data_IF_729318439363
#
_entry.id   IF_729318439363
#
_cell.length_a   1.000
_cell.length_b   1.000
_cell.length_c   1.000
_cell.angle_alpha   90.00
_cell.angle_beta   90.00
_cell.angle_gamma   90.00
#
_symmetry.space_group_name_H-M   'P 1'
#
loop_
_entity.id
_entity.type
_entity.pdbx_description
1 polymer ?
#
# COMPACT_ATOMS: atom_id res chain seq x y z
N UNK A 1 12.38 8.69 -4.51
CA UNK A 1 11.42 9.35 -5.43
C UNK A 1 11.99 10.49 -6.50
N UNK A 2 11.22 10.71 -7.51
CA UNK A 2 11.89 11.33 -8.63
C UNK A 2 11.09 12.74 -9.19
N UNK A 3 11.34 13.46 -10.11
CA UNK A 3 10.81 14.31 -10.61
C UNK A 3 9.04 14.04 -11.65
N UNK A 4 9.11 12.61 -11.91
CA UNK A 4 7.42 12.20 -12.08
C UNK A 4 6.74 12.25 -10.77
N UNK A 5 7.37 11.69 -9.62
CA UNK A 5 6.60 11.47 -8.74
C UNK A 5 5.90 12.78 -8.26
N UNK A 6 7.13 14.28 -8.13
CA UNK A 6 6.77 15.34 -7.73
C UNK A 6 6.04 15.73 -8.18
N UNK A 7 5.24 15.70 -9.82
CA UNK A 7 4.45 16.79 -10.61
C UNK A 7 3.39 15.67 -10.62
N UNK A 8 3.27 14.06 -10.23
CA UNK A 8 1.55 13.69 -10.46
C UNK A 8 1.21 14.03 -8.63
N UNK A 9 2.04 14.20 -7.27
CA UNK A 9 1.67 14.41 -6.46
C UNK A 9 1.18 16.19 -6.38
N UNK A 10 2.07 16.74 -7.33
CA UNK A 10 1.06 18.33 -7.06
C UNK A 10 -0.17 18.33 -8.01
N UNK A 11 -0.29 17.36 -9.29
CA UNK A 11 -1.53 17.46 -9.76
C UNK A 11 -2.51 16.28 -9.34
N UNK A 12 -2.37 15.76 -8.26
CA UNK A 12 -3.39 14.81 -7.51
C UNK A 12 -3.11 15.17 -6.06
N UNK A 13 -3.22 16.59 -5.91
CA UNK A 13 -2.97 16.71 -4.06
C UNK A 13 -3.89 16.21 -3.11
N UNK A 14 -5.19 15.62 -3.29
CA UNK A 14 -6.67 15.03 -2.37
C UNK A 14 -6.04 13.97 -2.60
N UNK A 15 -4.34 13.08 -3.23
CA UNK A 15 -4.01 11.75 -2.97
C UNK A 15 -2.71 11.49 -1.67
N UNK A 16 -2.57 13.04 -0.93
CA UNK A 16 -1.76 13.33 0.01
C UNK A 16 -1.70 12.54 1.30
N UNK A 17 -2.52 11.73 1.89
CA UNK A 17 -2.89 11.12 2.76
C UNK A 17 -2.29 9.44 2.30
N UNK A 18 -2.59 9.53 0.98
CA UNK A 18 -2.81 8.43 0.50
C UNK A 18 -1.05 7.83 0.53
N UNK A 19 -1.00 8.63 -0.56
CA UNK A 19 1.12 9.01 -0.76
C UNK A 19 1.63 8.94 0.68
N UNK A 20 1.42 9.37 1.74
CA UNK A 20 2.26 9.57 3.38
C UNK A 20 1.94 8.23 3.48
N UNK A 21 0.70 7.40 3.84
CA UNK A 21 0.45 5.95 3.58
C UNK A 21 1.36 5.15 2.85
N UNK A 22 1.60 5.25 1.59
CA UNK A 22 2.33 4.70 0.79
C UNK A 22 3.98 4.81 1.24
N UNK A 23 3.98 5.72 1.54
CA UNK A 23 5.62 5.84 2.47
C UNK A 23 5.92 5.43 3.36
N UNK A 24 4.92 5.74 3.92
CA UNK A 24 5.22 5.29 5.70
C UNK A 24 5.08 3.33 5.65
N UNK A 25 4.55 3.16 4.87
CA UNK A 25 4.33 2.09 4.83
C UNK A 25 5.02 0.77 3.95
N UNK A 26 6.07 1.34 3.05
CA UNK A 26 7.10 1.40 2.07
C UNK A 26 6.10 0.79 0.90
N UNK A 27 5.41 1.20 0.53
CA UNK A 27 4.78 0.73 -0.32
C UNK A 27 5.23 1.54 -1.84
N UNK A 28 5.44 0.24 -2.45
CA UNK A 28 6.39 0.72 -4.18
C UNK A 28 5.31 0.60 -5.31
N UNK A 29 6.02 1.18 -5.89
CA UNK A 29 5.29 0.90 -7.57
C UNK A 29 5.00 -0.76 -8.12
N UNK A 30 5.95 -0.85 -7.45
CA UNK A 30 5.74 -2.44 -8.16
C UNK A 30 5.05 -3.00 -7.40
N UNK A 31 4.69 -3.01 -5.77
CA UNK A 31 3.96 -3.70 -5.23
C UNK A 31 2.55 -3.56 -5.59
N UNK A 32 2.21 -2.17 -6.00
CA UNK A 32 0.96 -1.37 -6.64
C UNK A 32 0.69 -2.04 -8.15
N UNK A 33 1.67 -2.33 -8.82
CA UNK A 33 1.74 -2.70 -10.01
C UNK A 33 0.70 -4.59 -10.10
N UNK A 34 1.16 -5.20 -8.64
CA UNK A 34 1.10 -6.39 -8.36
C UNK A 34 -0.17 -6.61 -7.28
N UNK A 35 -1.15 -5.71 -7.38
CA UNK A 35 -2.10 -5.76 -5.93
C UNK A 35 -2.79 -5.65 -6.65
N UNK A 36 -4.57 -6.99 -6.20
CA UNK A 36 -5.67 -6.38 -6.74
C UNK A 36 -6.13 -5.35 -6.48
N UNK A 37 -7.47 -5.19 -6.91
CA UNK A 37 -8.45 -4.04 -6.65
C UNK A 37 -9.02 -4.13 -5.62
N UNK A 38 -9.26 -5.51 -5.17
CA UNK A 38 -9.75 -6.06 -3.32
C UNK A 38 -8.60 -5.22 -2.38
N UNK A 39 -7.11 -5.36 -2.69
CA UNK A 39 -6.09 -5.47 -2.19
C UNK A 39 -5.68 -3.49 -1.53
N UNK A 40 -6.02 -2.97 -3.28
CA UNK A 40 -5.67 -1.61 -2.89
C UNK A 40 -6.62 -0.76 -2.97
N UNK A 41 -7.83 -1.01 -2.80
CA UNK A 41 -9.03 -0.34 -2.21
C UNK A 41 -9.02 -0.10 -0.81
N UNK A 42 -8.24 -0.89 0.00
CA UNK A 42 -7.71 -0.90 1.71
C UNK A 42 -6.94 0.27 1.95
N UNK A 43 -5.96 0.79 0.94
CA UNK A 43 -5.43 1.81 0.82
C UNK A 43 -5.99 2.88 0.41
N UNK A 44 -6.57 2.69 -1.16
CA UNK A 44 -7.34 3.80 -1.56
C UNK A 44 -8.69 3.69 -2.08
N UNK A 45 -9.33 4.22 -1.22
CA UNK A 45 -10.90 3.86 -1.25
C UNK A 45 -11.48 4.07 -2.85
N UNK A 46 -11.34 5.54 -3.27
CA UNK A 46 -12.02 6.31 -3.90
C UNK A 46 -11.25 5.51 -5.28
N UNK A 47 -12.29 5.08 -6.28
CA UNK A 47 -12.17 4.66 -7.41
C UNK A 47 -11.22 5.20 -8.64
N UNK A 48 -11.54 6.22 -8.53
CA UNK A 48 -10.72 7.71 -9.44
C UNK A 48 -9.07 7.62 -8.95
N UNK A 49 -8.77 8.12 -7.67
CA UNK A 49 -7.73 7.71 -7.11
C UNK A 49 -6.80 6.56 -7.05
N UNK A 50 -7.38 5.46 -6.94
CA UNK A 50 -7.09 4.09 -7.66
C UNK A 50 -6.61 3.74 -8.99
N UNK A 51 -7.44 4.19 -9.80
CA UNK A 51 -6.88 4.52 -11.63
C UNK A 51 -5.65 5.34 -11.50
N UNK A 52 -5.60 6.82 -10.98
CA UNK A 52 -4.39 7.46 -10.96
C UNK A 52 -3.35 6.79 -10.61
N UNK A 53 -3.41 5.97 -9.27
CA UNK A 53 -2.06 5.12 -8.81
C UNK A 53 -1.60 4.20 -9.78
N UNK A 54 -2.30 3.31 -10.18
CA UNK A 54 -2.42 2.17 -10.87
C UNK A 54 -1.85 2.76 -12.15
N UNK A 55 -1.73 3.75 -12.79
CA UNK A 55 -1.09 4.31 -14.19
C UNK A 55 0.23 4.78 -14.29
N UNK A 56 -0.15 5.56 -12.83
CA UNK A 56 1.38 6.47 -12.46
C UNK A 56 2.26 5.19 -12.01
N UNK A 57 2.20 4.22 -11.16
CA UNK A 57 2.59 2.99 -11.20
C UNK A 57 2.97 2.33 -12.22
N UNK A 58 2.07 1.93 -13.03
CA UNK A 58 2.77 0.93 -13.97
C UNK A 58 3.39 1.74 -15.20
N UNK A 59 3.35 3.47 -15.39
CA UNK A 59 4.70 4.27 -16.33
C UNK A 59 5.86 4.15 -15.14
N UNK A 60 5.67 4.30 -14.21
CA UNK A 60 7.11 4.22 -13.65
C UNK A 60 7.55 2.68 -13.48
N UNK A 61 7.08 1.65 -13.47
CA UNK A 61 7.76 0.10 -13.51
C UNK A 61 7.96 -0.39 -14.67
N UNK A 62 7.37 0.31 -16.27
CA UNK A 62 7.81 0.18 -17.55
C UNK A 62 9.29 1.34 -17.37
N UNK A 63 9.23 2.18 -16.55
CA UNK A 63 10.36 3.04 -17.38
C UNK A 63 11.39 2.35 -16.35
N UNK A 64 11.43 1.38 -15.46
CA UNK A 64 12.47 0.88 -14.70
C UNK A 64 13.41 -0.46 -15.33
N UNK A 65 12.68 -0.82 -16.68
CA UNK A 65 12.78 -1.97 -17.20
C UNK A 65 12.42 -3.75 -15.59
N UNK A 66 11.49 -2.75 -15.28
CA UNK A 66 11.12 -4.14 -13.78
C UNK A 66 10.80 -5.63 -14.30
N UNK A 67 11.97 -5.94 -13.95
CA UNK A 67 11.39 -7.47 -14.59
C UNK A 67 10.57 -8.33 -13.88
N UNK A 68 9.66 -9.03 -14.05
CA UNK A 68 8.50 -9.69 -13.51
C UNK A 68 8.79 -10.19 -11.79
N UNK A 69 9.91 -10.42 -11.83
CA UNK A 69 10.41 -11.36 -10.44
C UNK A 69 10.96 -10.39 -9.43
N UNK A 70 11.00 -9.33 -9.39
CA UNK A 70 11.34 -8.22 -8.93
C UNK A 70 9.66 -7.42 -8.44
N UNK A 71 8.67 -7.59 -9.02
CA UNK A 71 7.39 -7.43 -9.06
C UNK A 71 6.67 -8.07 -7.94
N UNK A 72 7.22 -9.47 -8.50
CA UNK A 72 6.84 -10.34 -7.32
C UNK A 72 6.94 -10.48 -5.92
N UNK A 73 8.47 -10.42 -5.79
CA UNK A 73 9.24 -10.26 -4.60
C UNK A 73 8.81 -9.04 -4.10
N UNK A 74 8.34 -7.61 -4.33
CA UNK A 74 7.95 -6.65 -3.79
C UNK A 74 6.29 -6.81 -3.53
N UNK A 75 6.02 -7.15 -3.90
CA UNK A 75 4.36 -7.79 -3.58
C UNK A 75 4.33 -8.44 -2.66
N UNK A 76 4.64 -10.13 -2.53
CA UNK A 76 4.92 -10.59 -1.45
C UNK A 76 5.35 -10.16 -0.40
N UNK A 77 6.41 -9.33 -0.19
CA UNK A 77 7.06 -8.68 1.06
C UNK A 77 5.66 -8.00 1.52
N UNK A 78 5.46 -7.19 1.04
CA UNK A 78 4.30 -6.34 1.10
C UNK A 78 3.07 -6.77 1.91
N UNK A 79 2.65 -8.62 1.25
CA UNK A 79 1.66 -9.36 1.49
C UNK A 79 1.57 -9.58 2.72
N UNK A 80 3.01 -10.30 2.86
CA UNK A 80 3.42 -10.85 4.35
C UNK A 80 3.14 -9.76 5.88
N UNK A 81 4.09 -8.44 5.18
CA UNK A 81 3.56 -7.30 6.16
C UNK A 81 2.44 -7.38 6.44
N UNK A 82 0.96 -7.08 5.54
CA UNK A 82 -0.31 -7.27 6.00
C UNK A 82 -0.79 -8.21 6.42
N UNK A 83 -0.27 -9.09 6.20
CA UNK A 83 -0.85 -10.65 6.79
C UNK A 83 -0.17 -10.38 8.97
N UNK A 84 1.14 -10.18 8.79
CA UNK A 84 1.73 -10.12 10.31
C UNK A 84 1.07 -9.39 11.10
N UNK A 85 0.76 -7.64 10.62
CA UNK A 85 -0.14 -6.67 11.30
C UNK A 85 -1.13 -7.36 11.34
N UNK A 86 -1.93 -8.30 10.80
CA UNK A 86 -3.65 -8.73 10.91
C UNK A 86 -3.34 -9.76 12.22
N UNK A 87 -2.40 -10.47 12.01
CA UNK A 87 -2.53 -11.87 13.13
C UNK A 87 -1.78 -10.94 14.50
N UNK A 88 -1.12 -9.58 14.39
CA UNK A 88 -0.63 -9.76 15.58
C UNK A 88 -1.55 -8.57 16.66
N UNK A 89 -2.91 -8.08 15.29
CA UNK A 89 -3.99 -7.38 16.06
C UNK A 89 -5.29 -7.86 16.97
N UNK A 90 -5.01 -9.67 16.47
CA UNK A 90 -6.13 -10.70 17.06
C UNK A 90 -5.35 -10.65 18.47
N UNK A 91 -4.25 -10.69 18.73
CA UNK A 91 -3.55 -10.96 20.04
C UNK A 91 -3.70 -9.98 21.22
N UNK A 92 -3.77 -8.78 20.56
CA UNK A 92 -3.29 -7.81 21.67
C UNK A 92 -5.39 -7.37 21.66
N UNK A 93 -6.42 -7.89 21.54
CA UNK A 93 -7.69 -7.97 21.69
C UNK A 93 -8.37 -8.04 22.93
N UNK A 94 -7.59 -9.08 23.76
CA UNK A 94 -8.45 -10.36 24.92
C UNK A 94 -7.55 -10.66 25.86
N UNK A 95 -6.81 -9.20 26.41
CA UNK A 95 -6.27 -9.32 27.67
C UNK A 95 -7.02 -8.50 29.01
N UNK A 96 -7.88 -7.79 28.93
CA UNK A 96 -8.60 -6.97 30.04
C UNK A 96 -10.24 -7.41 30.06
N UNK A 97 -10.58 -8.57 30.51
CA UNK A 97 -11.50 -8.83 31.96
C UNK A 97 -10.98 -8.79 33.63
N UNK A 98 -10.83 -7.69 33.48
CA UNK A 98 -10.11 -7.53 35.03
C UNK A 98 -11.26 -8.21 36.28
N UNK A 99 -10.81 -9.32 36.67
CA UNK A 99 -11.21 -10.14 38.15
C UNK A 99 -12.75 -9.14 38.72
N UNK A 100 -13.47 -9.39 38.99
CA UNK A 100 -14.39 -8.93 39.98
C UNK A 100 -14.76 -10.44 40.66
N UNK A 101 -13.62 -10.27 41.85
CA UNK A 101 -13.71 -11.02 43.35
C UNK A 101 -15.13 -10.08 44.17
N UNK A 102 -15.65 -11.02 44.59
CA UNK A 102 -16.57 -9.75 45.65
C UNK A 102 -17.79 -10.44 45.52
#
# INVERSE_FOLDING_TARGET
>A
MDQSFHMFRREHRSLSEVIATFINEKIECYAVHGMTDDQLIKYVPKIEDQIAIRQYCRREVAALEGTTATISKATESLMAKINQRRASKRIHGDDRSEKNVG
#
